data_IF_929007525648
#
_entry.id   IF_929007525648
#
_cell.length_a   1.000
_cell.length_b   1.000
_cell.length_c   1.000
_cell.angle_alpha   90.00
_cell.angle_beta   90.00
_cell.angle_gamma   90.00
#
_symmetry.space_group_name_H-M   'P 1'
#
loop_
_entity.id
_entity.type
_entity.pdbx_description
1 polymer ?
#
# COMPACT_ATOMS: atom_id res chain seq x y z
N UNK A 1 6.87 8.90 4.40
CA UNK A 1 5.65 8.28 4.32
C UNK A 1 4.78 8.47 5.53
N UNK A 2 3.34 9.09 5.28
CA UNK A 2 2.41 8.93 6.69
C UNK A 2 1.82 7.94 6.85
N UNK A 3 3.03 6.91 7.52
CA UNK A 3 2.39 5.61 8.28
C UNK A 3 1.70 5.86 9.52
N UNK A 4 0.23 5.64 9.90
CA UNK A 4 0.00 6.19 11.19
C UNK A 4 0.23 4.35 12.55
N UNK A 5 -0.49 3.56 11.67
CA UNK A 5 -0.48 2.07 12.13
C UNK A 5 -0.25 0.68 11.12
N UNK A 6 0.27 -0.45 11.10
CA UNK A 6 0.08 -1.58 10.98
C UNK A 6 -0.22 -2.47 11.52
N UNK A 7 -1.03 -2.95 10.94
CA UNK A 7 -1.83 -4.33 11.34
C UNK A 7 -2.18 -5.59 10.99
N UNK A 8 -2.09 -6.68 10.98
CA UNK A 8 -2.46 -7.62 10.39
C UNK A 8 -1.94 -9.18 10.78
N UNK A 9 -2.12 -10.54 10.24
CA UNK A 9 -1.69 -11.49 10.42
C UNK A 9 -1.31 -12.64 9.64
N UNK A 10 -0.20 -13.38 9.05
CA UNK A 10 0.20 -13.90 8.13
C UNK A 10 0.01 -12.52 6.85
N UNK A 11 -0.56 -13.29 5.57
CA UNK A 11 -0.50 -12.41 4.75
C UNK A 11 -1.31 -11.56 4.27
N UNK A 12 -2.18 -11.49 5.34
CA UNK A 12 -3.35 -10.29 5.49
C UNK A 12 -2.97 -9.13 6.24
N UNK A 13 -2.40 -8.12 5.81
CA UNK A 13 -1.92 -6.89 6.07
C UNK A 13 -2.81 -5.39 6.16
N UNK A 14 -3.14 -4.75 7.11
CA UNK A 14 -3.55 -3.14 6.76
C UNK A 14 -2.25 -2.47 7.16
N UNK A 15 -2.17 -1.54 6.60
CA UNK A 15 -1.50 -0.46 6.34
C UNK A 15 -2.30 1.14 6.44
N UNK A 16 -2.51 1.55 7.69
CA UNK A 16 -2.97 2.83 7.95
C UNK A 16 -2.44 4.26 8.04
N UNK A 17 -2.52 4.63 6.79
CA UNK A 17 -2.14 6.34 5.82
C UNK A 17 -2.19 7.24 6.62
N UNK A 18 -1.87 8.13 6.48
CA UNK A 18 -1.99 9.93 7.46
C UNK A 18 -2.41 10.18 6.17
N UNK A 19 -3.87 10.67 5.72
CA UNK A 19 -4.24 10.84 4.65
C UNK A 19 -4.55 12.90 4.92
N UNK A 20 -4.36 13.20 5.53
CA UNK A 20 -4.44 14.68 6.46
C UNK A 20 -3.47 15.37 6.36
N UNK A 21 -1.85 14.24 6.30
CA UNK A 21 -0.44 14.84 6.46
C UNK A 21 -0.44 16.21 5.36
N UNK A 22 0.31 16.69 5.59
CA UNK A 22 0.60 17.84 4.30
C UNK A 22 2.39 17.28 3.74
N UNK A 23 2.87 16.49 4.10
CA UNK A 23 4.07 16.07 3.74
C UNK A 23 3.77 14.65 3.34
N UNK A 24 2.75 14.47 2.97
CA UNK A 24 2.28 13.34 1.73
C UNK A 24 1.88 14.29 0.55
N UNK A 25 2.11 13.33 -0.55
CA UNK A 25 1.30 13.87 -2.10
C UNK A 25 -0.38 13.02 -2.34
N UNK A 26 -0.21 12.21 -1.14
CA UNK A 26 -1.80 11.68 -1.58
C UNK A 26 -2.87 12.53 -0.73
N UNK A 27 -4.01 12.15 -0.32
CA UNK A 27 -5.48 12.69 0.14
C UNK A 27 -6.22 11.55 0.10
N UNK A 28 -5.99 10.52 -0.16
CA UNK A 28 -6.50 9.56 -0.21
C UNK A 28 -6.11 7.79 -0.71
N UNK A 29 -6.29 6.91 0.25
CA UNK A 29 -5.32 5.42 -0.32
C UNK A 29 -5.61 5.27 -1.55
N UNK A 30 -7.05 5.78 -2.38
CA UNK A 30 -7.39 5.53 -3.39
C UNK A 30 -6.16 5.71 -4.58
N UNK A 31 -5.90 7.21 -4.26
CA UNK A 31 -4.94 7.36 -5.38
C UNK A 31 -3.82 6.45 -4.93
N UNK A 32 -3.09 6.08 -4.16
CA UNK A 32 -1.98 5.14 -3.66
C UNK A 32 -2.48 3.85 -4.37
N UNK A 33 -3.87 3.30 -4.32
CA UNK A 33 -4.19 1.99 -4.85
C UNK A 33 -3.67 2.58 -6.27
N UNK A 34 -4.35 3.68 -7.15
CA UNK A 34 -4.37 3.68 -8.21
C UNK A 34 -3.47 4.12 -9.40
N UNK A 35 -2.13 4.24 -8.41
CA UNK A 35 -0.61 4.82 -8.43
C UNK A 35 0.15 3.45 -8.72
N UNK A 36 -0.15 2.24 -7.74
CA UNK A 36 0.32 0.89 -7.95
C UNK A 36 -0.25 0.01 -8.79
N UNK A 37 -1.50 0.53 -8.93
CA UNK A 37 -1.97 -0.52 -10.16
C UNK A 37 -1.70 -0.01 -11.97
N UNK A 38 -1.60 1.46 -11.75
CA UNK A 38 -0.67 1.91 -13.35
C UNK A 38 0.64 1.52 -13.42
N UNK A 39 1.34 1.21 -12.09
CA UNK A 39 2.40 -0.17 -12.17
C UNK A 39 2.69 -1.74 -12.44
N UNK A 40 1.43 -1.87 -12.43
CA UNK A 40 1.10 -3.28 -12.26
C UNK A 40 1.08 -4.06 -11.02
N UNK A 41 0.38 -3.13 -10.03
CA UNK A 41 0.45 -3.78 -8.47
C UNK A 41 -1.11 -3.26 -8.01
N UNK A 42 -1.46 -4.43 -8.02
CA UNK A 42 -3.48 -4.09 -7.40
C UNK A 42 -3.14 -4.41 -5.89
N UNK A 43 -3.43 -3.92 -5.34
CA UNK A 43 -4.01 -3.29 -3.91
C UNK A 43 -5.31 -3.03 -3.57
N UNK A 44 -5.94 -3.46 -2.33
CA UNK A 44 -7.48 -2.77 -2.24
C UNK A 44 -6.58 -1.33 -0.74
N UNK A 45 -8.04 -0.60 -1.13
CA UNK A 45 -7.85 0.74 -0.44
C UNK A 45 -9.36 0.23 0.44
N UNK A 46 -9.13 0.25 1.87
CA UNK A 46 -10.41 0.28 3.00
C UNK A 46 -10.25 1.56 3.86
N UNK A 47 -12.04 2.33 4.17
CA UNK A 47 -12.00 3.24 4.96
C UNK A 47 -11.11 4.13 4.39
N UNK A 48 -11.49 4.51 3.52
CA UNK A 48 -10.40 5.81 2.92
C UNK A 48 -9.28 6.17 3.22
N UNK A 49 -8.59 5.24 4.49
CA UNK A 49 -6.86 5.72 4.85
C UNK A 49 -6.18 3.90 4.67
N UNK A 50 -7.05 3.25 4.70
CA UNK A 50 -6.52 1.73 4.90
C UNK A 50 -6.04 0.91 3.46
N UNK A 51 -4.55 0.88 3.24
CA UNK A 51 -4.52 -0.04 2.31
C UNK A 51 -4.42 -1.56 3.20
N UNK A 52 -4.45 -2.53 2.00
CA UNK A 52 -5.20 -3.92 2.69
C UNK A 52 -4.03 -4.36 1.89
N UNK A 53 -2.95 -5.51 1.75
CA UNK A 53 -2.45 -6.54 1.25
C UNK A 53 -2.30 -7.62 1.42
N UNK A 54 -2.86 -8.42 0.32
CA UNK A 54 -3.63 -9.16 0.92
C UNK A 54 -3.17 -10.39 -0.74
N UNK A 55 -2.67 -10.69 -0.43
CA UNK A 55 -1.66 -11.65 -1.76
C UNK A 55 -2.12 -12.88 -1.68
N UNK A 56 -2.09 -13.46 -2.91
CA UNK A 56 -2.20 -14.74 -2.77
C UNK A 56 -1.46 -15.86 -1.90
N UNK A 57 -1.71 -16.78 -1.37
CA UNK A 57 -1.18 -17.97 -0.15
C UNK A 57 -0.30 -18.75 -1.08
N UNK A 58 0.04 -18.36 -2.13
CA UNK A 58 0.96 -19.44 -2.97
C UNK A 58 1.54 -18.52 -3.55
N UNK A 59 2.00 -16.92 -3.05
CA UNK A 59 2.87 -16.16 -3.67
C UNK A 59 3.86 -16.09 -3.44
N UNK A 60 5.24 -16.20 -4.73
CA UNK A 60 6.50 -16.21 -3.77
C UNK A 60 7.15 -15.18 -3.40
N UNK A 61 8.01 -15.39 -2.67
CA UNK A 61 9.25 -14.45 -2.57
C UNK A 61 9.39 -13.09 -3.04
N UNK A 62 9.71 -13.76 -4.41
CA UNK A 62 10.25 -12.50 -5.61
C UNK A 62 9.03 -11.50 -6.07
N UNK A 63 8.02 -11.99 -6.18
CA UNK A 63 6.83 -11.87 -6.57
C UNK A 63 6.39 -10.48 -5.41
N UNK A 64 6.47 -10.94 -4.23
CA UNK A 64 6.19 -10.57 -3.12
C UNK A 64 7.23 -9.22 -2.94
N UNK A 65 8.69 -9.36 -2.75
CA UNK A 65 9.36 -8.44 -2.78
C UNK A 65 9.22 -7.25 -4.18
N UNK A 66 8.75 -7.79 -5.27
CA UNK A 66 8.84 -6.83 -6.48
C UNK A 66 7.31 -5.71 -6.38
N UNK A 67 6.11 -6.31 -5.75
CA UNK A 67 4.97 -5.99 -5.39
C UNK A 67 5.21 -4.83 -4.24
N UNK A 68 6.13 -5.01 -3.00
CA UNK A 68 6.36 -4.22 -2.02
C UNK A 68 7.25 -3.01 -2.70
N UNK A 69 8.23 -3.09 -3.39
CA UNK A 69 9.26 -2.32 -3.82
C UNK A 69 8.74 -1.26 -4.57
N UNK A 70 7.46 -1.52 -5.44
CA UNK A 70 6.39 -0.39 -6.17
C UNK A 70 5.51 0.12 -5.26
N UNK A 71 5.12 -0.52 -4.00
CA UNK A 71 4.21 0.43 -3.22
C UNK A 71 5.39 1.41 -2.36
N UNK A 72 6.90 0.77 -1.95
CA UNK A 72 7.41 1.46 -1.75
C UNK A 72 7.63 2.68 -2.30
N UNK A 73 8.13 2.83 -3.78
CA UNK A 73 8.60 3.64 -4.72
C UNK A 73 6.93 4.47 -4.75
N UNK A 74 6.40 3.88 -4.27
CA UNK A 74 4.74 4.72 -4.63
C UNK A 74 4.83 5.43 -3.32
N UNK A 75 4.73 5.03 -2.44
CA UNK A 75 5.06 6.21 -0.86
C UNK A 75 5.89 6.87 -0.77
N UNK A 76 7.61 6.53 -1.22
CA UNK A 76 9.16 7.08 -0.68
C UNK A 76 9.08 8.20 -1.79
N UNK A 77 8.78 7.78 -3.26
CA UNK A 77 9.60 8.93 -4.22
C UNK A 77 8.03 10.24 -4.72
N UNK A 78 8.46 10.84 -4.02
CA UNK A 78 8.68 12.32 -4.93
C UNK A 78 9.97 12.91 -4.41
#
# INVERSE_FOLDING_TARGET
AGITDIRGKGLFIGVELDINSSDTWYNSVTEVVNKCLERGVLLNGTQNSVLRIAPPLCINQTELDEGLDVLENVLTCQ
#
